data_IF_529966317809
#
_entry.id   IF_529966317809
#
_cell.length_a   1.000
_cell.length_b   1.000
_cell.length_c   1.000
_cell.angle_alpha   90.00
_cell.angle_beta   90.00
_cell.angle_gamma   90.00
#
_symmetry.space_group_name_H-M   'P 1'
#
loop_
_entity.id
_entity.type
_entity.pdbx_description
1 polymer ?
#
# COMPACT_ATOMS: atom_id res chain seq x y z
N UNK A 1 4.14 -1.79 39.66
CA UNK A 1 4.03 -2.62 38.56
C UNK A 1 3.41 -1.84 37.22
N UNK A 2 4.20 -1.34 36.07
CA UNK A 2 4.15 -0.47 35.05
C UNK A 2 2.34 -0.70 34.83
N UNK A 3 1.61 -0.07 34.27
CA UNK A 3 0.53 -0.60 33.44
C UNK A 3 1.01 -0.38 32.04
N UNK A 4 0.33 -1.58 31.72
CA UNK A 4 0.38 -1.77 29.84
C UNK A 4 -1.00 -1.93 29.34
N UNK A 5 -0.39 -1.73 27.72
CA UNK A 5 -1.89 -1.23 26.54
C UNK A 5 -1.58 -2.46 25.91
N UNK A 6 -2.49 -2.95 25.28
CA UNK A 6 -2.35 -3.56 23.62
C UNK A 6 -2.11 -2.61 22.58
N UNK A 7 -1.17 -2.98 21.55
CA UNK A 7 -1.38 -2.08 20.47
C UNK A 7 -3.06 -2.60 19.77
N UNK A 8 -3.52 -1.13 19.25
CA UNK A 8 -4.59 -1.43 18.44
C UNK A 8 -4.32 -2.25 17.28
N UNK A 9 -3.41 -2.35 16.44
CA UNK A 9 -3.31 -2.92 15.20
C UNK A 9 -2.79 -4.38 15.65
N UNK A 10 -1.73 -4.53 15.91
CA UNK A 10 -0.88 -5.97 15.81
C UNK A 10 -1.50 -6.15 17.18
N UNK A 11 -1.70 -6.19 18.43
CA UNK A 11 -1.96 -6.66 19.55
C UNK A 11 -0.58 -6.76 20.47
N UNK A 12 0.36 -6.17 20.33
CA UNK A 12 1.47 -6.23 20.76
C UNK A 12 1.15 -5.28 22.60
N UNK A 13 2.38 -6.00 23.70
CA UNK A 13 2.09 -5.51 24.92
C UNK A 13 2.95 -4.08 24.83
N UNK A 14 2.19 -3.02 25.15
CA UNK A 14 3.37 -1.70 24.99
C UNK A 14 3.35 -1.34 26.47
N UNK A 15 3.87 -0.45 26.73
CA UNK A 15 3.49 1.10 27.95
C UNK A 15 2.91 1.55 27.73
N UNK A 16 1.95 1.77 28.82
CA UNK A 16 0.18 2.52 28.90
C UNK A 16 0.75 4.35 27.91
N UNK A 17 1.77 4.70 28.23
CA UNK A 17 2.34 5.80 27.29
C UNK A 17 2.73 5.72 25.94
N UNK A 18 3.03 4.87 25.38
CA UNK A 18 3.44 4.41 24.30
C UNK A 18 2.88 5.07 23.19
N UNK A 19 3.48 6.01 22.49
CA UNK A 19 2.59 7.23 21.73
C UNK A 19 2.96 6.14 20.20
N UNK A 20 3.63 5.28 19.72
CA UNK A 20 3.69 4.17 19.22
C UNK A 20 4.17 2.70 19.23
N UNK A 21 3.60 1.96 18.20
CA UNK A 21 4.10 0.49 18.45
C UNK A 21 5.30 0.43 17.89
N UNK A 22 6.28 -0.23 18.46
CA UNK A 22 7.53 -0.47 18.18
C UNK A 22 7.14 -1.74 17.00
N UNK A 23 6.43 -2.49 17.02
CA UNK A 23 6.51 -3.62 16.16
C UNK A 23 5.39 -3.27 14.79
N UNK A 24 4.73 -2.80 14.98
CA UNK A 24 3.96 -1.96 13.23
C UNK A 24 3.97 -0.75 13.27
N UNK A 25 4.84 0.15 14.01
CA UNK A 25 4.92 1.45 13.65
C UNK A 25 4.01 2.40 14.01
N UNK A 26 2.36 2.09 14.54
CA UNK A 26 1.03 2.25 14.23
C UNK A 26 0.58 3.21 15.85
N UNK A 27 0.73 4.50 15.64
CA UNK A 27 0.36 5.37 16.94
C UNK A 27 -1.00 4.77 17.66
N UNK A 28 -0.61 4.76 19.13
CA UNK A 28 -1.43 4.14 19.59
C UNK A 28 -2.13 5.79 20.69
N UNK A 29 -2.28 6.77 19.63
CA UNK A 29 -3.56 7.74 20.62
C UNK A 29 -4.76 7.45 20.42
N UNK A 30 -5.38 6.89 21.75
CA UNK A 30 -6.83 6.77 22.22
C UNK A 30 -7.00 7.47 21.67
N UNK A 31 -8.03 8.21 20.47
CA UNK A 31 -8.67 9.15 20.38
C UNK A 31 -9.47 9.37 21.16
N UNK A 32 -9.57 10.08 22.45
CA UNK A 32 -10.58 10.60 23.33
C UNK A 32 -11.51 12.23 22.50
N UNK A 33 -12.05 11.54 21.43
CA UNK A 33 -13.07 12.15 20.87
C UNK A 33 -13.91 12.84 22.45
N UNK A 34 -13.85 14.29 22.41
CA UNK A 34 -14.74 14.88 23.47
C UNK A 34 -15.83 15.08 22.72
N UNK A 35 -17.11 14.89 23.04
CA UNK A 35 -18.31 15.17 21.91
C UNK A 35 -18.41 16.89 22.42
N UNK A 36 -18.44 17.45 20.91
CA UNK A 36 -18.55 19.04 20.69
C UNK A 36 -20.01 19.56 20.93
N UNK A 37 -20.36 20.49 22.04
CA UNK A 37 -21.71 20.37 22.28
C UNK A 37 -22.15 21.04 20.94
N UNK A 38 -23.37 20.76 20.93
CA UNK A 38 -23.94 21.27 19.77
C UNK A 38 -25.00 22.58 19.97
N UNK A 39 -24.12 23.73 19.00
CA UNK A 39 -24.54 25.01 19.02
C UNK A 39 -25.85 24.86 18.75
N UNK A 40 -26.77 24.89 19.33
CA UNK A 40 -28.44 25.31 19.01
C UNK A 40 -28.52 26.80 18.18
N UNK A 41 -28.77 26.89 16.69
CA UNK A 41 -29.24 28.00 15.94
C UNK A 41 -30.02 28.70 17.35
N UNK A 42 -29.46 30.20 17.49
CA UNK A 42 -30.44 31.31 18.13
C UNK A 42 -31.79 31.87 17.76
N UNK A 43 -31.80 31.31 16.25
CA UNK A 43 -32.87 31.34 15.32
C UNK A 43 -34.31 31.17 15.97
N UNK A 44 -34.31 30.11 17.01
CA UNK A 44 -35.00 29.51 17.13
C UNK A 44 -35.78 30.23 18.66
N UNK A 45 -35.19 30.89 19.05
CA UNK A 45 -35.43 31.40 20.79
C UNK A 45 -35.88 32.56 20.52
N UNK A 46 -36.25 33.35 19.33
CA UNK A 46 -37.11 35.14 19.62
C UNK A 46 -38.34 34.75 19.60
N UNK A 47 -38.65 33.60 19.63
CA UNK A 47 -40.54 33.20 19.66
C UNK A 47 -41.43 33.32 21.48
N UNK A 48 -40.21 33.07 22.17
CA UNK A 48 -40.69 32.69 23.42
C UNK A 48 -40.24 33.96 24.87
N UNK A 49 -39.96 34.88 24.15
CA UNK A 49 -39.01 35.75 25.07
C UNK A 49 -40.03 36.88 25.57
N UNK A 50 -41.17 36.41 25.85
CA UNK A 50 -42.08 37.54 26.56
C UNK A 50 -42.94 36.49 27.64
N UNK A 51 -42.88 35.72 28.23
CA UNK A 51 -43.62 35.54 29.31
C UNK A 51 -42.81 34.99 30.12
N UNK A 52 -41.24 34.60 30.60
CA UNK A 52 -40.66 34.78 31.51
C UNK A 52 -39.54 35.37 32.47
N UNK A 53 -40.05 37.21 32.14
CA UNK A 53 -38.93 37.99 32.56
C UNK A 53 -39.75 38.13 33.91
N UNK A 54 -40.51 37.75 34.74
CA UNK A 54 -40.97 38.14 36.02
C UNK A 54 -40.11 36.78 36.96
N UNK A 55 -39.66 35.83 37.24
CA UNK A 55 -39.04 34.79 37.79
C UNK A 55 -38.41 34.35 37.79
N UNK A 56 -37.01 35.26 37.14
CA UNK A 56 -35.87 35.13 37.11
C UNK A 56 -35.00 36.28 37.53
N UNK A 57 -35.20 36.54 38.69
CA UNK A 57 -34.76 38.05 39.92
C UNK A 57 -34.17 37.10 41.09
N UNK A 58 -34.89 36.55 41.25
CA UNK A 58 -34.24 35.68 42.92
C UNK A 58 -33.70 34.66 42.62
N UNK A 59 -33.15 33.64 41.03
CA UNK A 59 -32.37 32.70 41.54
C UNK A 59 -31.11 33.07 40.84
N UNK A 60 -30.70 34.02 40.33
CA UNK A 60 -29.94 34.17 39.59
C UNK A 60 -28.06 34.80 40.74
N UNK A 61 -28.51 34.35 42.05
CA UNK A 61 -27.28 34.57 43.06
C UNK A 61 -27.03 33.37 43.28
N UNK A 62 -27.56 32.47 43.18
CA UNK A 62 -27.00 30.88 42.99
C UNK A 62 -26.09 30.17 42.22
N UNK A 63 -26.13 30.99 41.04
CA UNK A 63 -25.74 30.03 39.54
C UNK A 63 -24.33 30.75 39.17
N UNK A 64 -24.20 32.18 39.94
CA UNK A 64 -22.99 33.19 39.65
C UNK A 64 -21.82 32.20 40.19
N UNK A 65 -22.01 31.36 41.16
CA UNK A 65 -20.90 30.99 41.85
C UNK A 65 -20.19 29.90 41.13
N UNK A 66 -21.00 29.31 40.00
CA UNK A 66 -20.11 27.67 38.95
C UNK A 66 -19.38 28.56 38.30
N UNK A 67 -17.90 28.65 37.95
CA UNK A 67 -17.76 29.06 37.10
C UNK A 67 -18.09 28.25 35.35
N UNK A 68 -18.57 29.15 34.93
CA UNK A 68 -18.54 28.00 33.52
C UNK A 68 -17.25 27.18 33.23
N UNK A 69 -17.29 26.05 33.09
CA UNK A 69 -16.50 25.59 32.48
C UNK A 69 -15.55 26.36 31.05
N UNK A 70 -14.80 26.67 30.99
CA UNK A 70 -14.17 27.02 29.93
C UNK A 70 -14.31 26.82 29.09
N UNK A 71 -15.04 27.86 28.05
CA UNK A 71 -15.35 26.63 26.04
C UNK A 71 -14.04 25.71 26.23
N UNK A 72 -14.22 23.98 26.55
CA UNK A 72 -12.80 23.62 26.06
C UNK A 72 -12.66 23.52 24.82
N UNK A 73 -11.76 24.50 24.79
CA UNK A 73 -10.85 24.31 23.12
C UNK A 73 -10.67 22.98 22.79
N UNK A 74 -11.88 22.90 21.73
CA UNK A 74 -11.47 21.74 20.78
C UNK A 74 -10.16 21.35 20.27
N UNK A 75 -9.29 20.88 21.22
CA UNK A 75 -7.81 20.48 20.77
C UNK A 75 -8.02 19.58 19.34
N UNK A 76 -7.91 20.05 18.44
CA UNK A 76 -8.12 19.33 17.15
C UNK A 76 -6.75 18.51 17.21
N UNK A 77 -7.06 17.05 17.06
CA UNK A 77 -5.44 16.03 17.37
C UNK A 77 -4.50 16.42 16.74
N UNK A 78 -3.63 16.62 17.01
CA UNK A 78 -2.48 18.39 16.90
C UNK A 78 -1.79 16.17 16.30
N UNK A 79 -2.12 16.67 14.92
CA UNK A 79 -1.10 15.57 13.76
C UNK A 79 0.24 15.79 14.12
N UNK A 80 0.61 14.82 15.25
CA UNK A 80 2.27 14.60 14.52
C UNK A 80 3.03 14.76 13.04
N UNK A 81 2.21 15.62 12.32
CA UNK A 81 2.74 15.52 11.40
C UNK A 81 4.64 15.01 11.02
N UNK A 82 4.95 14.01 10.15
CA UNK A 82 5.98 13.99 10.09
C UNK A 82 6.64 14.55 9.28
N UNK A 83 6.25 15.29 8.58
CA UNK A 83 6.73 16.70 7.98
C UNK A 83 5.15 17.79 7.95
N UNK A 84 6.42 18.87 7.46
CA UNK A 84 5.15 19.84 7.40
C UNK A 84 4.19 19.92 6.61
N UNK A 85 4.20 19.39 5.56
CA UNK A 85 3.00 19.24 3.94
C UNK A 85 1.52 18.56 5.03
N UNK A 86 2.13 17.83 5.76
CA UNK A 86 0.35 16.71 5.88
C UNK A 86 -0.44 17.80 6.67
N UNK A 87 -0.06 19.18 7.22
CA UNK A 87 -0.86 20.37 7.57
C UNK A 87 -1.85 21.02 6.61
N UNK A 88 -0.90 20.80 5.59
CA UNK A 88 -1.92 21.26 4.08
C UNK A 88 -2.87 20.58 3.45
N UNK A 89 -2.50 19.10 3.75
CA UNK A 89 -3.23 17.98 2.62
C UNK A 89 -4.54 18.38 3.38
N UNK A 90 -5.28 18.84 4.86
CA UNK A 90 -6.32 18.30 5.58
C UNK A 90 -6.87 19.40 5.83
N UNK A 91 -8.07 19.86 5.97
CA UNK A 91 -8.80 20.62 6.99
C UNK A 91 -10.20 20.33 7.41
N UNK A 92 -10.49 21.13 8.34
CA UNK A 92 -12.00 20.77 9.38
C UNK A 92 -13.15 21.53 8.72
N UNK A 93 -13.92 20.92 8.12
CA UNK A 93 -15.35 21.41 7.24
C UNK A 93 -16.60 21.30 7.95
N UNK A 94 -17.30 22.91 8.80
CA UNK A 94 -18.29 22.15 9.17
C UNK A 94 -19.44 22.72 7.76
N UNK A 95 -20.47 21.63 7.39
CA UNK A 95 -20.98 21.28 7.11
C UNK A 95 -22.74 22.52 7.18
N UNK A 96 -23.53 22.95 6.25
CA UNK A 96 -24.82 23.29 6.65
C UNK A 96 -25.39 23.00 7.77
N UNK A 97 -25.55 21.18 7.82
CA UNK A 97 -26.18 20.82 8.88
C UNK A 97 -25.61 20.97 10.18
N UNK A 98 -24.64 21.49 10.30
CA UNK A 98 -23.64 21.41 11.70
C UNK A 98 -22.65 20.31 12.20
N UNK A 99 -22.46 19.74 11.22
CA UNK A 99 -21.56 18.35 11.50
C UNK A 99 -20.19 18.86 10.69
N UNK A 100 -19.01 18.44 11.79
CA UNK A 100 -17.63 18.53 11.66
C UNK A 100 -17.08 17.76 10.86
N UNK A 101 -16.54 17.93 9.25
CA UNK A 101 -16.15 16.73 8.93
C UNK A 101 -14.51 16.87 8.92
N UNK A 102 -13.58 16.70 8.76
CA UNK A 102 -12.28 16.00 8.49
C UNK A 102 -12.00 15.60 7.59
N UNK A 103 -11.53 16.59 6.58
CA UNK A 103 -11.23 15.93 5.09
C UNK A 103 -9.85 16.43 5.16
N UNK A 104 -9.06 15.40 3.91
CA UNK A 104 -7.72 15.19 4.06
C UNK A 104 -7.52 14.64 2.65
N UNK A 105 -6.49 15.10 1.93
CA UNK A 105 -5.81 14.29 1.09
C UNK A 105 -4.82 12.85 1.71
N UNK A 106 -4.37 12.12 0.54
CA UNK A 106 -3.78 10.50 0.82
C UNK A 106 -2.85 10.66 -0.28
N UNK A 107 -1.97 10.14 0.10
CA UNK A 107 -1.22 9.10 -1.33
C UNK A 107 -1.17 7.60 -1.02
N UNK A 108 -2.72 6.96 -0.99
CA UNK A 108 -3.03 5.99 -1.02
C UNK A 108 -3.79 5.59 -1.59
N UNK A 109 -4.09 4.00 -1.63
CA UNK A 109 -5.18 3.48 -2.93
C UNK A 109 -5.93 3.47 -1.83
N UNK A 110 -7.23 3.65 -2.32
CA UNK A 110 -8.88 3.40 -1.65
C UNK A 110 -9.06 1.98 -1.32
N UNK A 111 -9.73 2.44 -0.05
CA UNK A 111 -10.39 1.08 -0.28
C UNK A 111 -9.67 -0.16 0.95
N UNK A 112 -8.13 0.07 1.54
CA UNK A 112 -8.17 -0.40 2.43
C UNK A 112 -8.55 -0.22 3.90
N UNK A 113 -9.35 -1.83 5.02
CA UNK A 113 -10.25 -1.25 5.82
C UNK A 113 -9.36 0.03 7.01
N UNK A 114 -7.80 0.00 6.62
CA UNK A 114 -6.76 0.07 7.40
C UNK A 114 -7.24 2.03 8.22
N UNK A 115 -6.61 2.72 8.86
CA UNK A 115 -6.91 3.97 9.68
C UNK A 115 -6.79 4.70 8.41
N UNK A 116 -6.97 5.48 7.21
CA UNK A 116 -6.39 5.97 6.20
C UNK A 116 -5.63 7.36 7.02
N UNK A 117 -4.74 8.30 7.10
CA UNK A 117 -4.52 8.99 7.62
C UNK A 117 -3.21 10.24 6.37
N UNK A 118 -4.04 11.56 6.82
CA UNK A 118 -3.12 12.46 5.65
C UNK A 118 -1.80 12.00 5.30
N UNK A 119 -1.49 12.10 4.30
CA UNK A 119 -0.34 12.42 3.70
C UNK A 119 0.41 13.21 2.74
N UNK A 120 0.93 14.34 2.71
CA UNK A 120 0.73 15.32 2.46
C UNK A 120 2.18 15.43 1.58
N UNK A 121 3.21 14.32 1.31
CA UNK A 121 4.87 14.18 0.80
C UNK A 121 4.94 12.73 0.22
N UNK A 122 5.12 13.17 -0.69
CA UNK A 122 5.71 11.69 -1.79
C UNK A 122 6.57 12.04 -2.39
N UNK A 123 7.80 11.31 -2.01
CA UNK A 123 9.01 10.86 -2.64
C UNK A 123 9.02 9.64 -3.53
N UNK A 124 8.75 9.74 -4.87
CA UNK A 124 9.29 8.44 -5.82
C UNK A 124 10.73 8.48 -6.42
N UNK A 125 11.51 7.10 -6.53
CA UNK A 125 12.31 7.19 -7.59
C UNK A 125 11.61 6.05 -8.62
N UNK A 126 11.79 6.28 -9.70
CA UNK A 126 10.98 5.71 -11.10
C UNK A 126 12.12 5.26 -11.79
N UNK A 127 12.35 3.85 -12.85
CA UNK A 127 13.27 3.28 -12.86
C UNK A 127 13.56 4.07 -14.82
N UNK A 128 14.30 4.11 -15.63
CA UNK A 128 14.48 5.14 -16.73
C UNK A 128 13.67 3.96 -17.78
N UNK A 129 12.68 4.84 -18.29
CA UNK A 129 11.89 4.03 -19.57
C UNK A 129 10.81 3.76 -18.83
N UNK A 130 10.32 3.59 -17.42
CA UNK A 130 9.31 3.25 -17.09
C UNK A 130 8.39 4.20 -16.82
N UNK A 131 6.75 4.08 -17.34
CA UNK A 131 5.76 5.19 -16.30
C UNK A 131 5.65 4.43 -14.71
N UNK A 132 4.99 5.46 -13.95
CA UNK A 132 4.54 5.17 -12.93
C UNK A 132 2.65 5.64 -12.77
N UNK A 133 2.11 5.24 -12.10
CA UNK A 133 1.10 5.42 -11.86
C UNK A 133 0.47 5.73 -10.43
N UNK A 134 0.17 7.06 -9.16
CA UNK A 134 -0.05 6.92 -8.23
C UNK A 134 -1.47 6.77 -8.01
N UNK A 135 -1.84 6.59 -7.00
CA UNK A 135 -3.11 6.63 -6.55
C UNK A 135 -3.43 8.19 -5.51
N UNK A 136 -4.57 8.81 -6.36
CA UNK A 136 -4.23 10.39 -5.58
C UNK A 136 -5.64 10.11 -4.88
N UNK A 137 -6.08 10.17 -3.29
CA UNK A 137 -7.45 9.78 -2.73
C UNK A 137 -7.78 11.01 -2.05
N UNK A 138 -9.23 11.55 -1.71
CA UNK A 138 -9.64 12.63 -0.63
C UNK A 138 -10.44 12.26 0.30
N UNK A 139 -10.32 11.95 1.99
CA UNK A 139 -11.27 11.02 2.58
C UNK A 139 -11.71 12.09 3.42
N UNK A 140 -13.05 11.83 3.85
CA UNK A 140 -14.00 12.81 4.37
C UNK A 140 -14.65 12.03 5.52
N UNK A 141 -13.87 12.27 6.72
CA UNK A 141 -14.56 11.54 8.31
C UNK A 141 -15.43 12.47 9.38
N UNK A 142 -16.16 11.60 9.81
CA UNK A 142 -16.83 12.82 10.86
C UNK A 142 -16.19 12.84 11.59
N UNK A 143 -15.36 13.96 12.47
CA UNK A 143 -14.55 14.77 13.12
C UNK A 143 -14.92 14.41 14.67
N UNK A 144 -15.88 14.27 14.93
CA UNK A 144 -16.58 13.33 16.32
C UNK A 144 -16.03 12.38 16.31
N UNK A 145 -16.99 11.10 15.71
CA UNK A 145 -16.89 9.83 15.89
C UNK A 145 -15.46 9.12 15.07
N UNK A 146 -14.76 9.92 14.38
CA UNK A 146 -13.70 8.98 13.41
C UNK A 146 -14.07 8.42 12.38
N UNK A 147 -15.44 8.18 12.04
CA UNK A 147 -15.53 7.23 10.96
C UNK A 147 -15.83 8.00 9.69
N UNK A 148 -15.75 7.05 8.76
CA UNK A 148 -15.78 7.60 7.40
C UNK A 148 -17.40 8.40 7.18
N UNK A 149 -17.30 9.06 6.70
CA UNK A 149 -18.03 9.86 6.29
C UNK A 149 -18.47 10.61 5.01
N UNK A 150 -18.40 9.78 4.04
CA UNK A 150 -18.46 9.97 2.70
C UNK A 150 -19.32 9.89 2.30
N UNK A 151 -20.94 9.14 2.20
CA UNK A 151 -22.40 9.45 2.04
C UNK A 151 -23.26 10.98 2.37
N UNK A 152 -22.03 11.47 3.73
CA UNK A 152 -23.16 12.66 4.30
C UNK A 152 -22.14 14.15 3.56
N UNK A 153 -20.48 13.45 3.39
CA UNK A 153 -19.55 14.47 3.08
C UNK A 153 -20.18 14.68 1.20
N UNK A 154 -19.85 14.14 0.43
CA UNK A 154 -20.14 14.25 -0.89
C UNK A 154 -21.44 14.78 -1.28
N UNK A 155 -22.54 14.96 -0.83
CA UNK A 155 -23.58 15.64 -1.33
C UNK A 155 -23.43 17.15 -1.14
N UNK A 156 -22.88 17.60 -0.40
CA UNK A 156 -22.48 19.07 0.27
C UNK A 156 -20.99 19.38 -0.57
N UNK A 157 -20.49 18.49 -1.49
CA UNK A 157 -19.64 19.04 -2.80
C UNK A 157 -20.71 19.08 -4.38
N UNK A 158 -20.43 20.28 -4.76
CA UNK A 158 -21.03 20.44 -5.74
C UNK A 158 -20.28 19.91 -6.73
N UNK A 159 -18.83 20.73 -6.54
CA UNK A 159 -17.93 20.25 -7.90
C UNK A 159 -16.27 20.35 -7.19
N UNK A 160 -15.67 19.92 -7.68
CA UNK A 160 -14.09 19.28 -7.41
C UNK A 160 -13.07 18.85 -8.69
N UNK A 161 -12.05 19.08 -8.38
CA UNK A 161 -10.60 18.84 -9.38
C UNK A 161 -9.68 19.26 -8.38
N UNK A 162 -8.66 18.05 -9.23
CA UNK A 162 -7.15 18.06 -8.91
C UNK A 162 -6.17 18.55 -9.84
N UNK A 163 -5.57 19.41 -9.59
CA UNK A 163 -4.53 20.06 -10.35
C UNK A 163 -3.02 19.80 -10.10
N UNK A 164 -1.80 19.46 -10.84
CA UNK A 164 -0.41 19.39 -10.74
C UNK A 164 0.05 20.49 -11.31
N UNK A 165 1.01 21.03 -10.92
CA UNK A 165 1.49 22.40 -11.02
C UNK A 165 3.31 22.36 -11.04
N UNK A 166 4.07 21.93 -11.69
CA UNK A 166 5.64 22.15 -11.79
C UNK A 166 6.24 23.22 -10.63
N UNK A 167 6.65 22.37 -9.63
CA UNK A 167 7.79 24.09 -9.05
C UNK A 167 8.95 23.49 -9.55
N UNK A 168 9.31 22.19 -10.00
CA UNK A 168 10.80 22.01 -10.51
C UNK A 168 10.52 20.71 -11.11
N UNK A 169 11.27 20.92 -12.74
CA UNK A 169 10.63 19.98 -13.91
C UNK A 169 9.83 20.23 -14.36
N UNK A 170 8.83 19.02 -15.27
CA UNK A 170 7.51 19.21 -15.63
C UNK A 170 6.46 18.70 -14.64
N UNK A 171 5.19 18.84 -15.17
CA UNK A 171 4.15 18.84 -14.38
C UNK A 171 3.92 16.86 -14.61
N UNK A 172 3.35 16.59 -13.65
CA UNK A 172 2.32 15.01 -13.80
C UNK A 172 1.32 15.52 -14.03
N UNK A 173 0.64 14.27 -15.02
CA UNK A 173 -1.06 14.28 -15.51
C UNK A 173 -1.46 13.71 -14.81
N UNK A 174 -2.57 14.70 -14.30
CA UNK A 174 -3.67 14.44 -13.50
C UNK A 174 -4.54 13.87 -14.16
N UNK A 175 -5.63 12.72 -13.76
CA UNK A 175 -6.66 11.66 -14.52
C UNK A 175 -7.60 11.88 -13.84
N UNK A 176 -8.92 12.10 -13.95
CA UNK A 176 -9.90 12.16 -12.64
C UNK A 176 -10.93 11.20 -13.29
N UNK A 177 -10.68 9.90 -12.40
CA UNK A 177 -11.52 8.97 -12.42
C UNK A 177 -13.00 9.26 -11.49
N UNK A 178 -14.20 9.01 -11.71
CA UNK A 178 -15.38 9.00 -11.32
C UNK A 178 -15.10 9.18 -9.68
N UNK A 179 -16.23 10.05 -9.21
CA UNK A 179 -16.03 10.35 -7.53
C UNK A 179 -16.81 8.82 -7.29
N UNK A 180 -17.49 7.75 -7.82
CA UNK A 180 -18.20 6.63 -7.04
C UNK A 180 -16.85 5.78 -7.41
N UNK A 181 -15.73 6.04 -7.87
CA UNK A 181 -15.12 4.43 -7.75
C UNK A 181 -14.57 5.21 -6.44
N UNK A 182 -15.32 3.92 -5.59
CA UNK A 182 -14.08 3.25 -4.72
C UNK A 182 -14.22 2.37 -3.44
N UNK A 183 -14.23 1.31 -3.42
CA UNK A 183 -14.08 0.38 -2.17
C UNK A 183 -14.26 1.16 -0.63
N UNK A 184 -13.20 2.01 -0.67
CA UNK A 184 -13.33 2.60 0.12
C UNK A 184 -13.87 3.93 0.88
N UNK A 185 -14.65 4.79 -0.18
CA UNK A 185 -15.73 5.43 0.50
C UNK A 185 -14.95 6.86 0.33
N UNK A 186 -14.24 7.16 -0.51
CA UNK A 186 -13.16 8.42 -1.37
C UNK A 186 -13.55 9.13 -2.81
N UNK A 187 -12.86 10.36 -3.06
CA UNK A 187 -12.84 10.87 -3.75
C UNK A 187 -11.71 10.57 -4.65
N UNK A 188 -11.54 9.69 -5.71
CA UNK A 188 -10.14 8.85 -6.42
C UNK A 188 -10.27 9.84 -7.43
N UNK A 189 -8.49 10.12 -7.73
CA UNK A 189 -7.97 10.27 -9.30
C UNK A 189 -7.16 9.77 -8.92
N UNK A 190 -6.00 9.96 -10.19
CA UNK A 190 -4.92 9.43 -10.65
C UNK A 190 -3.81 10.00 -11.24
N UNK A 191 -2.77 9.50 -10.95
CA UNK A 191 -1.51 10.92 -11.38
C UNK A 191 -1.04 10.08 -12.89
N UNK A 192 -0.04 10.54 -13.42
CA UNK A 192 0.52 9.50 -14.47
C UNK A 192 1.81 10.30 -14.63
N UNK A 193 3.16 9.40 -13.93
CA UNK A 193 4.28 10.23 -14.19
C UNK A 193 5.17 9.36 -15.50
N UNK A 194 5.76 10.11 -16.53
CA UNK A 194 6.78 9.13 -17.02
C UNK A 194 8.28 9.31 -16.70
N UNK A 195 8.67 8.63 -16.79
CA UNK A 195 10.25 8.41 -16.27
C UNK A 195 11.13 9.98 -16.89
N UNK A 196 10.61 10.58 -17.95
CA UNK A 196 11.90 11.39 -18.40
C UNK A 196 11.41 12.48 -17.46
N UNK A 197 10.44 12.69 -16.21
CA UNK A 197 10.28 13.82 -15.60
C UNK A 197 10.80 13.77 -14.54
N UNK A 198 11.74 14.10 -14.17
CA UNK A 198 12.18 14.35 -12.63
C UNK A 198 12.17 15.62 -12.16
N UNK A 199 11.32 15.96 -10.89
CA UNK A 199 11.13 17.16 -10.51
C UNK A 199 10.63 17.50 -9.12
N UNK A 200 9.72 18.37 -8.84
CA UNK A 200 8.65 18.72 -7.72
C UNK A 200 7.88 18.84 -8.18
N UNK A 201 6.49 18.27 -8.07
CA UNK A 201 5.21 18.69 -8.34
C UNK A 201 4.13 19.32 -7.05
N UNK A 202 3.26 20.27 -7.17
CA UNK A 202 2.46 20.37 -6.11
C UNK A 202 0.91 20.27 -6.62
N UNK A 203 0.76 19.26 -6.24
CA UNK A 203 -0.88 18.41 -6.40
C UNK A 203 -2.06 19.35 -5.31
N UNK A 204 -2.93 20.00 -6.04
CA UNK A 204 -4.11 21.31 -5.48
C UNK A 204 -5.34 20.06 -5.79
N UNK A 205 -5.81 19.82 -4.53
CA UNK A 205 -7.19 19.55 -4.64
C UNK A 205 -8.36 20.93 -4.12
N UNK A 206 -9.16 20.99 -5.39
CA UNK A 206 -10.05 21.96 -4.73
C UNK A 206 -11.76 21.76 -4.80
N UNK A 207 -12.31 21.85 -4.08
CA UNK A 207 -13.87 21.98 -3.47
C UNK A 207 -14.55 22.26 -3.89
N UNK A 208 -15.31 22.53 -4.85
CA UNK A 208 -16.62 23.60 -4.36
C UNK A 208 -17.40 23.25 -3.71
N UNK A 209 -18.17 23.92 -2.75
CA UNK A 209 -19.34 23.19 -1.84
C UNK A 209 -20.32 24.17 -2.12
N UNK A 210 -21.67 23.79 -2.36
CA UNK A 210 -22.72 23.83 -2.67
C UNK A 210 -23.56 24.93 -1.42
N UNK A 211 -22.74 25.35 -0.77
CA UNK A 211 -23.07 26.48 0.06
C UNK A 211 -22.48 28.21 -0.55
N UNK A 212 -21.15 27.66 -1.67
CA UNK A 212 -20.33 28.76 -2.12
C UNK A 212 -19.35 28.90 -1.66
N UNK A 213 -18.88 27.77 -0.52
CA UNK A 213 -17.28 27.67 0.48
C UNK A 213 -16.79 27.03 -0.85
N UNK A 214 -15.04 27.42 -0.83
CA UNK A 214 -14.09 26.73 -1.62
C UNK A 214 -13.30 26.02 -0.29
N UNK A 215 -13.15 24.71 -0.54
CA UNK A 215 -11.98 23.90 0.27
C UNK A 215 -10.73 23.55 -0.45
N UNK A 216 -9.42 23.95 -0.22
CA UNK A 216 -8.41 23.60 -1.23
C UNK A 216 -7.20 22.92 -0.30
N UNK A 217 -6.88 21.84 -0.40
CA UNK A 217 -5.86 20.91 -0.28
C UNK A 217 -4.82 20.87 -0.84
N UNK A 218 -3.27 21.11 -0.09
CA UNK A 218 -2.33 20.52 -1.48
C UNK A 218 -0.94 19.47 -0.54
N UNK A 219 -0.64 18.68 -1.44
CA UNK A 219 0.02 17.87 -1.09
C UNK A 219 1.60 18.20 -2.21
N UNK A 220 2.33 17.53 -1.93
CA UNK A 220 3.61 17.93 -2.40
C UNK A 220 4.19 16.12 -2.81
N UNK A 221 4.77 16.20 -4.35
CA UNK A 221 5.65 14.78 -4.84
C UNK A 221 6.71 15.47 -5.35
N UNK A 222 7.91 14.72 -5.10
CA UNK A 222 9.52 14.80 -5.64
C UNK A 222 9.56 13.41 -6.36
N UNK A 223 9.89 13.60 -7.63
CA UNK A 223 10.37 12.74 -8.65
C UNK A 223 11.48 12.48 -8.68
N UNK A 224 12.61 11.24 -8.98
CA UNK A 224 13.56 11.22 -9.14
C UNK A 224 13.54 9.70 -9.75
N UNK A 225 14.96 10.29 -11.18
CA UNK A 225 15.12 8.84 -11.72
C UNK A 225 15.74 7.41 -11.31
N UNK A 226 15.37 6.96 -11.01
CA UNK A 226 16.40 5.54 -10.32
C UNK A 226 17.42 5.35 -11.22
N UNK A 227 18.68 5.29 -10.50
CA UNK A 227 19.87 4.77 -11.43
C UNK A 227 19.89 3.11 -11.57
N UNK A 228 20.11 3.10 -13.07
CA UNK A 228 19.66 1.81 -13.59
C UNK A 228 21.23 1.25 -14.14
N UNK A 229 21.27 -0.17 -13.30
CA UNK A 229 22.93 -0.92 -13.30
C UNK A 229 22.12 -2.38 -14.48
N UNK A 230 22.72 -2.03 -15.24
CA UNK A 230 22.60 -3.39 -16.25
C UNK A 230 23.63 -4.06 -16.23
N UNK A 231 23.76 -5.62 -15.55
CA UNK A 231 24.85 -6.34 -16.11
C UNK A 231 24.14 -7.51 -17.11
N UNK A 232 25.24 -7.41 -18.32
CA UNK A 232 24.96 -8.22 -19.67
C UNK A 232 25.71 -9.31 -19.75
N UNK A 233 25.75 -10.87 -20.55
CA UNK A 233 26.35 -11.65 -20.55
C UNK A 233 27.62 -10.90 -21.58
N UNK A 234 27.15 -10.08 -22.24
CA UNK A 234 27.94 -9.77 -23.67
C UNK A 234 29.45 -8.84 -22.94
N UNK A 235 29.53 -8.88 -21.78
CA UNK A 235 30.67 -7.44 -21.18
C UNK A 235 30.55 -8.55 -19.55
N UNK A 236 30.34 -9.45 -19.56
CA UNK A 236 30.04 -10.28 -17.66
C UNK A 236 30.10 -11.69 -18.20
N UNK A 237 30.88 -12.38 -16.62
CA UNK A 237 30.83 -13.92 -17.30
C UNK A 237 30.15 -14.39 -16.32
N UNK A 238 28.76 -15.24 -17.72
CA UNK A 238 28.34 -15.68 -16.77
C UNK A 238 28.07 -16.92 -17.21
N UNK A 239 29.23 -17.77 -17.26
CA UNK A 239 28.67 -18.77 -18.17
C UNK A 239 29.16 -20.47 -17.68
N UNK A 240 28.79 -20.18 -16.44
CA UNK A 240 28.76 -20.72 -15.13
C UNK A 240 28.26 -20.82 -14.12
N UNK A 241 27.29 -21.70 -13.28
CA UNK A 241 26.76 -21.00 -11.94
C UNK A 241 27.37 -20.48 -11.10
N UNK A 242 29.02 -20.68 -11.01
CA UNK A 242 29.61 -19.80 -9.55
C UNK A 242 30.17 -18.60 -10.66
N UNK A 243 30.19 -18.60 -11.45
CA UNK A 243 30.64 -17.23 -12.32
C UNK A 243 29.12 -16.21 -12.04
N UNK A 244 28.09 -16.58 -12.12
CA UNK A 244 26.57 -15.73 -12.05
C UNK A 244 26.65 -15.24 -10.82
N UNK A 245 26.73 -16.45 -10.03
CA UNK A 245 26.70 -16.69 -8.64
C UNK A 245 27.68 -15.28 -8.00
N UNK A 246 28.48 -15.18 -8.47
CA UNK A 246 30.03 -14.46 -7.85
C UNK A 246 29.34 -13.05 -8.38
N UNK A 247 28.71 -13.23 -9.76
CA UNK A 247 28.29 -11.70 -10.05
C UNK A 247 26.80 -11.20 -9.36
N UNK A 248 26.41 -12.03 -9.05
CA UNK A 248 24.88 -11.82 -7.91
C UNK A 248 25.11 -11.73 -6.63
N UNK A 249 26.21 -11.99 -6.13
CA UNK A 249 27.03 -11.56 -4.76
C UNK A 249 27.68 -10.21 -5.40
N UNK A 250 28.38 -10.17 -6.54
CA UNK A 250 29.27 -8.46 -6.46
C UNK A 250 27.65 -7.06 -6.38
N UNK A 251 26.93 -7.66 -7.56
CA UNK A 251 25.79 -6.54 -7.75
C UNK A 251 24.93 -6.21 -6.12
N UNK A 252 25.08 -6.94 -5.35
CA UNK A 252 24.12 -6.86 -4.09
C UNK A 252 24.89 -5.99 -3.37
N UNK A 253 26.80 -6.74 -3.33
CA UNK A 253 27.84 -5.67 -2.55
C UNK A 253 27.83 -4.04 -3.30
N UNK A 254 28.03 -3.93 -4.72
CA UNK A 254 28.81 -2.69 -5.08
C UNK A 254 27.37 -1.63 -5.70
N UNK A 255 25.97 -2.02 -5.65
CA UNK A 255 25.22 -1.18 -6.04
C UNK A 255 24.25 -0.60 -4.80
N UNK A 256 24.01 0.37 -4.86
CA UNK A 256 22.80 1.44 -3.68
C UNK A 256 21.61 0.90 -3.56
N UNK A 257 21.14 0.91 -2.97
CA UNK A 257 19.84 0.33 -2.43
C UNK A 257 18.58 0.89 -3.26
N UNK A 258 18.56 2.01 -3.80
CA UNK A 258 18.05 2.72 -4.61
C UNK A 258 18.09 2.40 -6.29
N UNK A 259 19.59 1.94 -6.58
CA UNK A 259 19.49 1.51 -8.09
C UNK A 259 18.85 0.12 -8.38
N UNK A 260 18.28 0.51 -9.65
CA UNK A 260 17.37 -1.05 -10.34
C UNK A 260 18.51 -1.35 -11.03
N UNK A 261 18.88 -2.81 -10.71
CA UNK A 261 19.55 -3.91 -10.88
C UNK A 261 19.01 -4.45 -11.91
N UNK A 262 19.79 -4.93 -13.08
CA UNK A 262 19.22 -5.46 -13.99
C UNK A 262 19.93 -6.52 -14.61
N UNK A 263 19.78 -7.63 -14.45
CA UNK A 263 20.76 -8.90 -15.04
C UNK A 263 20.43 -9.65 -16.43
N UNK A 264 20.64 -9.54 -17.31
CA UNK A 264 20.35 -9.99 -18.78
C UNK A 264 20.93 -11.31 -18.68
N UNK A 265 20.39 -12.83 -18.61
CA UNK A 265 21.27 -13.75 -18.12
C UNK A 265 20.98 -14.18 -20.05
N UNK A 266 22.30 -14.90 -20.09
CA UNK A 266 22.58 -15.75 -21.42
C UNK A 266 21.74 -17.21 -21.66
N UNK A 267 21.86 -17.86 -22.59
CA UNK A 267 21.05 -18.94 -22.80
C UNK A 267 22.09 -19.82 -22.67
N UNK A 268 22.15 -20.78 -21.34
CA UNK A 268 23.16 -21.42 -20.76
C UNK A 268 21.88 -22.39 -19.53
N UNK A 269 22.44 -23.35 -19.60
CA UNK A 269 21.75 -23.88 -18.12
C UNK A 269 22.92 -24.13 -17.14
N UNK A 270 22.10 -23.45 -15.76
CA UNK A 270 22.62 -23.56 -14.63
C UNK A 270 22.19 -24.60 -13.26
N UNK A 271 23.41 -25.67 -13.06
CA UNK A 271 22.79 -27.03 -12.75
C UNK A 271 23.10 -26.71 -11.18
N UNK A 272 23.75 -25.70 -10.71
CA UNK A 272 23.35 -25.35 -8.85
C UNK A 272 22.94 -24.44 -8.84
N UNK A 273 22.35 -24.28 -7.13
CA UNK A 273 21.64 -23.26 -6.95
C UNK A 273 22.08 -22.17 -6.94
N UNK A 274 21.20 -20.88 -7.35
CA UNK A 274 21.65 -19.36 -7.28
C UNK A 274 21.05 -19.01 -6.46
N UNK A 275 21.71 -17.93 -5.58
CA UNK A 275 20.86 -16.62 -4.36
C UNK A 275 20.67 -15.64 -4.88
N UNK A 276 19.87 -14.74 -4.57
CA UNK A 276 19.19 -13.74 -4.85
C UNK A 276 19.32 -13.01 -3.92
N UNK A 277 20.33 -11.79 -3.04
CA UNK A 277 20.64 -11.08 -2.03
C UNK A 277 19.79 -9.87 -2.06
N UNK A 278 19.74 -9.09 -3.22
CA UNK A 278 19.06 -8.21 -3.57
C UNK A 278 17.55 -8.50 -4.25
N UNK A 279 16.86 -6.70 -4.11
CA UNK A 279 16.43 -6.43 -5.38
C UNK A 279 16.80 -6.70 -6.61
N UNK A 280 16.18 -6.90 -7.56
CA UNK A 280 17.10 -7.14 -9.14
C UNK A 280 15.67 -7.40 -9.94
N UNK A 281 16.26 -7.54 -11.31
CA UNK A 281 15.48 -7.85 -12.32
C UNK A 281 16.41 -9.21 -12.94
N UNK A 282 15.94 -10.22 -13.07
CA UNK A 282 17.29 -11.20 -13.74
C UNK A 282 16.00 -11.58 -14.89
N UNK A 283 16.29 -11.53 -16.39
CA UNK A 283 15.54 -11.85 -17.10
C UNK A 283 16.24 -12.54 -18.51
N UNK A 284 15.79 -13.80 -18.61
CA UNK A 284 16.10 -15.12 -19.32
C UNK A 284 16.46 -14.55 -20.52
N UNK A 285 17.08 -15.04 -21.45
CA UNK A 285 17.13 -15.30 -22.79
C UNK A 285 17.38 -16.70 -23.22
N UNK A 286 16.15 -17.31 -23.07
CA UNK A 286 16.77 -19.36 -23.12
C UNK A 286 17.23 -19.61 -21.90
N UNK A 287 17.62 -18.97 -20.97
CA UNK A 287 18.49 -19.74 -19.84
C UNK A 287 17.37 -20.55 -19.11
N UNK A 288 18.36 -21.50 -18.61
CA UNK A 288 17.35 -22.62 -18.21
C UNK A 288 18.36 -23.21 -16.88
N UNK A 289 17.74 -22.91 -15.39
CA UNK A 289 17.58 -23.48 -14.19
C UNK A 289 17.25 -24.70 -13.52
N UNK A 290 18.22 -25.92 -13.57
CA UNK A 290 18.54 -27.04 -13.18
C UNK A 290 18.49 -27.12 -11.62
N UNK A 291 19.67 -26.14 -11.12
CA UNK A 291 19.96 -26.51 -9.66
C UNK A 291 18.78 -25.54 -8.87
N UNK A 292 17.83 -24.44 -9.73
CA UNK A 292 16.65 -23.79 -8.95
C UNK A 292 17.79 -22.44 -8.40
N UNK A 293 16.16 -21.71 -7.66
CA UNK A 293 16.53 -20.31 -7.33
C UNK A 293 16.18 -19.66 -6.22
N UNK A 294 16.98 -19.20 -5.10
CA UNK A 294 16.78 -19.32 -4.08
C UNK A 294 16.90 -17.54 -3.83
N UNK A 295 15.50 -16.77 -3.83
CA UNK A 295 15.66 -15.31 -3.02
C UNK A 295 15.34 -15.37 -1.83
N UNK A 296 16.99 -14.43 -1.23
CA UNK A 296 16.60 -14.66 0.73
C UNK A 296 16.03 -13.68 0.90
N UNK A 297 15.72 -13.53 2.17
CA UNK A 297 15.27 -12.86 3.19
C UNK A 297 16.00 -11.17 2.86
N UNK A 298 15.31 -10.24 1.97
CA UNK A 298 15.65 -9.17 1.63
C UNK A 298 15.14 -8.24 3.11
N UNK A 299 16.44 -7.13 3.34
CA UNK A 299 16.11 -6.56 4.50
C UNK A 299 16.35 -5.07 3.97
N UNK A 300 15.83 -3.94 3.72
CA UNK A 300 16.12 -2.14 3.34
C UNK A 300 14.97 -1.81 4.33
N UNK A 301 15.45 -0.48 4.78
CA UNK A 301 14.68 0.18 5.40
C UNK A 301 13.21 0.43 5.24
N UNK A 302 12.66 0.82 6.25
CA UNK A 302 11.41 1.26 6.60
C UNK A 302 10.51 1.06 5.67
N UNK A 303 11.02 2.18 4.55
CA UNK A 303 10.10 3.03 3.77
C UNK A 303 10.40 2.54 1.80
N UNK A 304 10.86 0.83 2.23
CA UNK A 304 11.25 0.18 0.56
C UNK A 304 10.32 -0.84 0.11
N UNK A 305 9.89 -0.44 -0.90
CA UNK A 305 9.13 -1.66 -1.97
C UNK A 305 10.38 -2.72 -2.19
N UNK A 306 10.50 -3.54 -1.75
CA UNK A 306 11.69 -4.66 -2.41
C UNK A 306 10.79 -5.58 -3.10
N UNK A 307 11.54 -5.92 -4.21
CA UNK A 307 10.64 -6.97 -5.01
C UNK A 307 11.56 -7.36 -5.92
N UNK A 308 12.01 -8.62 -6.00
CA UNK A 308 13.10 -9.28 -7.08
C UNK A 308 11.66 -10.15 -8.32
N UNK A 309 12.34 -9.55 -9.35
CA UNK A 309 11.67 -10.12 -10.80
C UNK A 309 12.44 -10.87 -11.36
N UNK A 310 11.91 -12.09 -11.82
CA UNK A 310 12.42 -12.82 -12.77
C UNK A 310 11.17 -13.05 -13.89
N UNK A 311 12.12 -13.00 -15.16
CA UNK A 311 11.43 -13.12 -16.30
C UNK A 311 12.05 -13.87 -17.13
N UNK A 312 11.36 -14.81 -17.91
CA UNK A 312 11.41 -15.27 -19.30
C UNK A 312 12.73 -16.38 -19.34
N UNK A 313 12.55 -16.88 -18.07
CA UNK A 313 13.49 -18.17 -17.40
C UNK A 313 13.02 -19.87 -17.69
N UNK A 314 13.71 -20.73 -17.89
CA UNK A 314 13.10 -21.68 -17.79
C UNK A 314 13.49 -22.40 -16.53
N UNK A 315 12.92 -23.29 -15.63
CA UNK A 315 13.32 -23.94 -14.59
C UNK A 315 12.87 -26.00 -14.60
N UNK A 316 13.95 -26.40 -15.32
CA UNK A 316 13.19 -27.52 -15.41
C UNK A 316 14.59 -28.36 -14.40
N UNK A 317 13.35 -28.93 -13.45
CA UNK A 317 14.57 -29.76 -12.71
C UNK A 317 14.29 -31.49 -12.49
N UNK A 318 14.87 -32.27 -11.91
CA UNK A 318 14.58 -33.71 -11.35
C UNK A 318 14.19 -33.78 -10.11
N UNK A 319 13.60 -32.90 -9.33
CA UNK A 319 13.14 -32.88 -8.16
C UNK A 319 13.51 -31.71 -7.06
N UNK A 320 13.19 -31.63 -6.09
CA UNK A 320 13.53 -30.63 -5.19
C UNK A 320 12.69 -29.61 -5.75
N UNK A 321 13.11 -28.42 -5.37
CA UNK A 321 12.81 -27.18 -4.99
C UNK A 321 12.65 -26.34 -6.26
N UNK A 322 12.41 -25.50 -7.61
CA UNK A 322 12.79 -25.29 -8.58
C UNK A 322 12.90 -23.68 -8.05
N UNK A 323 11.80 -22.76 -7.66
CA UNK A 323 11.99 -21.71 -6.88
C UNK A 323 11.77 -21.53 -5.42
N UNK A 324 12.64 -20.39 -4.64
CA UNK A 324 12.24 -20.70 -3.49
C UNK A 324 12.34 -19.09 -2.81
N UNK A 325 10.95 -18.81 -2.33
CA UNK A 325 11.54 -17.09 -1.72
C UNK A 325 11.20 -16.74 -0.57
N UNK A 326 12.00 -16.14 -0.18
CA UNK A 326 11.76 -15.14 1.36
C UNK A 326 11.49 -13.51 1.26
N UNK A 327 10.96 -13.44 -0.04
CA UNK A 327 10.66 -11.85 -0.24
C UNK A 327 9.72 -11.76 -1.46
N UNK A 328 9.56 -10.75 -1.26
CA UNK A 328 8.46 -10.24 -2.63
C UNK A 328 9.26 -10.74 -3.94
N UNK A 329 8.35 -11.43 -4.96
CA UNK A 329 8.85 -12.11 -6.21
C UNK A 329 7.72 -11.82 -7.33
N UNK A 330 8.17 -10.91 -8.22
CA UNK A 330 7.12 -11.42 -9.50
C UNK A 330 8.13 -12.35 -10.57
N UNK A 331 7.08 -13.17 -10.80
CA UNK A 331 7.22 -14.74 -11.90
C UNK A 331 6.78 -14.02 -13.10
N UNK A 332 7.23 -13.63 -14.33
CA UNK A 332 6.26 -13.67 -15.04
C UNK A 332 7.06 -14.11 -16.76
N UNK A 333 6.23 -14.98 -17.73
CA UNK A 333 6.64 -15.70 -18.52
C UNK A 333 7.30 -16.53 -18.61
N UNK A 334 7.68 -17.05 -17.24
CA UNK A 334 8.54 -18.41 -16.83
C UNK A 334 7.66 -19.83 -17.51
N UNK A 335 8.77 -20.59 -16.78
CA UNK A 335 8.52 -22.06 -17.08
C UNK A 335 9.05 -23.18 -16.61
N UNK A 336 7.65 -23.62 -15.72
CA UNK A 336 8.47 -24.80 -14.62
C UNK A 336 8.09 -26.42 -14.93
N UNK A 337 9.17 -27.03 -14.90
CA UNK A 337 8.91 -28.35 -15.10
C UNK A 337 9.73 -29.60 -14.22
N UNK A 338 9.07 -30.66 -13.68
CA UNK A 338 10.35 -31.62 -13.18
C UNK A 338 10.01 -31.95 -11.74
N UNK A 339 9.63 -30.65 -11.10
CA UNK A 339 10.12 -30.22 -9.64
C UNK A 339 8.82 -30.78 -8.73
N UNK A 340 9.70 -31.39 -7.29
CA UNK A 340 8.76 -31.79 -6.32
C UNK A 340 7.84 -30.73 -5.61
N UNK A 341 8.75 -29.30 -6.00
CA UNK A 341 7.73 -27.92 -5.68
C UNK A 341 8.30 -27.14 -6.36
N UNK A 342 7.29 -26.88 -7.91
CA UNK A 342 8.25 -25.73 -8.32
C UNK A 342 8.48 -24.58 -8.02
N UNK A 343 7.28 -23.46 -7.19
CA UNK A 343 7.62 -22.61 -6.55
C UNK A 343 6.99 -22.46 -5.29
N UNK A 344 7.60 -22.13 -4.51
CA UNK A 344 7.65 -22.12 -2.75
C UNK A 344 7.98 -21.26 -2.16
N UNK A 345 6.85 -20.27 -2.09
CA UNK A 345 6.76 -18.80 -0.96
C UNK A 345 6.75 -19.50 0.77
N UNK A 346 7.60 -18.50 1.38
CA UNK A 346 8.32 -19.05 2.95
C UNK A 346 8.01 -17.69 3.29
N UNK A 347 7.99 -17.68 4.58
CA UNK A 347 7.67 -16.40 5.61
C UNK A 347 8.75 -15.40 4.97
N UNK A 348 8.09 -14.17 4.80
CA UNK A 348 8.51 -13.04 4.29
C UNK A 348 8.71 -12.66 3.17
N UNK A 349 8.58 -14.17 2.52
CA UNK A 349 8.26 -14.10 0.66
C UNK A 349 6.94 -13.80 0.38
N UNK A 350 6.68 -13.81 -1.28
CA UNK A 350 5.72 -13.76 -2.09
C UNK A 350 5.66 -13.94 -3.37
N UNK A 351 5.14 -14.38 -3.81
CA UNK A 351 4.91 -15.01 -5.87
C UNK A 351 3.84 -14.38 -6.11
N UNK A 352 4.13 -12.93 -7.12
CA UNK A 352 3.13 -12.43 -7.74
C UNK A 352 3.67 -13.54 -8.76
N UNK A 353 2.63 -14.42 -9.67
CA UNK A 353 2.54 -15.17 -10.95
C UNK A 353 1.84 -14.51 -12.24
N UNK A 354 2.59 -14.41 -13.14
CA UNK A 354 2.11 -13.95 -14.34
C UNK A 354 2.42 -14.27 -15.60
N UNK A 355 1.12 -15.08 -16.46
CA UNK A 355 1.89 -15.52 -17.48
C UNK A 355 2.38 -16.92 -17.58
N UNK A 356 2.57 -17.76 -16.20
CA UNK A 356 3.94 -18.23 -15.64
C UNK A 356 3.60 -19.94 -16.54
N UNK A 357 3.83 -21.00 -16.98
CA UNK A 357 3.58 -22.59 -17.32
C UNK A 357 4.36 -23.04 -16.11
N UNK A 358 3.23 -23.46 -15.10
CA UNK A 358 3.70 -24.72 -14.33
C UNK A 358 2.99 -26.07 -14.65
N UNK A 359 4.26 -27.16 -15.08
CA UNK A 359 3.86 -28.04 -16.09
C UNK A 359 4.40 -29.81 -15.62
N UNK A 360 3.91 -30.91 -15.05
CA UNK A 360 4.19 -31.73 -14.57
C UNK A 360 5.40 -31.96 -13.43
N UNK A 361 4.86 -31.07 -12.36
CA UNK A 361 5.34 -31.31 -10.68
C UNK A 361 4.93 -31.90 -10.11
N UNK A 362 5.13 -32.22 -8.93
CA UNK A 362 4.85 -32.73 -7.73
C UNK A 362 3.40 -31.62 -7.33
N UNK A 363 4.28 -30.34 -6.95
CA UNK A 363 3.41 -29.45 -6.42
C UNK A 363 4.20 -27.87 -7.38
N UNK A 364 2.46 -27.30 -8.19
CA UNK A 364 3.33 -25.84 -8.67
C UNK A 364 3.53 -24.95 -8.69
N UNK A 365 2.62 -24.43 -7.22
CA UNK A 365 2.75 -23.58 -6.56
C UNK A 365 2.32 -23.57 -5.10
N UNK A 366 3.04 -23.70 -4.00
CA UNK A 366 3.33 -24.14 -2.67
C UNK A 366 3.36 -22.71 -1.96
N UNK A 367 2.37 -22.07 -1.33
CA UNK A 367 2.28 -20.82 -0.40
C UNK A 367 2.10 -21.35 0.89
N UNK A 368 3.42 -21.00 1.33
CA UNK A 368 3.15 -21.38 2.99
C UNK A 368 3.99 -19.99 4.07
N UNK A 369 3.52 -19.04 3.76
CA UNK A 369 3.83 -17.32 4.03
C UNK A 369 2.63 -17.07 4.89
N UNK A 370 2.84 -16.56 6.15
CA UNK A 370 2.20 -16.29 7.28
C UNK A 370 2.19 -14.41 7.25
N UNK A 371 3.50 -14.28 6.96
CA UNK A 371 3.73 -12.71 6.46
C UNK A 371 4.76 -12.17 5.57
N UNK A 372 4.27 -11.31 4.77
CA UNK A 372 4.78 -10.68 3.77
C UNK A 372 4.87 -9.52 3.50
N UNK A 373 5.82 -8.87 2.51
CA UNK A 373 5.50 -7.34 2.10
C UNK A 373 4.59 -7.41 1.00
N UNK A 374 3.77 -6.66 0.78
CA UNK A 374 2.68 -6.73 -0.27
C UNK A 374 3.45 -6.29 -1.68
N UNK A 375 3.75 -7.32 -2.57
CA UNK A 375 3.92 -6.83 -3.73
C UNK A 375 2.37 -6.83 -4.98
N UNK A 376 1.45 -7.29 -4.44
CA UNK A 376 0.17 -7.76 -4.82
C UNK A 376 -0.14 -9.13 -4.59
N UNK A 377 -1.88 -9.20 -4.89
CA UNK A 377 -2.11 -10.70 -4.04
C UNK A 377 -2.71 -11.76 -5.46
N UNK A 378 -2.45 -10.95 -6.63
CA UNK A 378 -2.84 -11.92 -7.67
C UNK A 378 -2.22 -12.12 -8.42
N UNK A 379 -2.89 -13.26 -8.83
CA UNK A 379 -1.93 -14.15 -10.07
C UNK A 379 -2.98 -14.02 -11.24
N UNK A 380 -1.90 -14.31 -12.58
CA UNK A 380 -2.59 -13.46 -13.55
C UNK A 380 -1.97 -14.58 -14.83
N UNK A 381 -3.21 -15.37 -15.35
CA UNK A 381 -2.67 -15.83 -16.99
C UNK A 381 -2.09 -17.00 -16.45
N UNK A 382 -1.58 -17.31 -15.53
CA UNK A 382 -0.53 -18.43 -15.29
C UNK A 382 -1.30 -20.78 -16.02
N UNK A 383 -0.85 -21.03 -16.34
CA UNK A 383 -1.23 -21.87 -16.43
C UNK A 383 -0.82 -23.16 -16.10
N UNK A 384 -1.74 -24.13 -15.52
CA UNK A 384 -1.33 -25.05 -14.10
C UNK A 384 -1.38 -26.95 -15.21
N UNK A 385 -0.85 -27.34 -15.44
CA UNK A 385 -0.73 -28.67 -16.34
C UNK A 385 -0.07 -29.68 -15.84
N UNK A 386 -0.74 -30.76 -15.85
CA UNK A 386 -0.38 -31.84 -15.09
C UNK A 386 0.21 -32.23 -14.12
N UNK A 387 0.40 -31.51 -13.38
CA UNK A 387 0.80 -31.62 -11.41
C UNK A 387 0.18 -32.39 -10.61
N UNK A 388 0.82 -33.02 -9.56
CA UNK A 388 -0.05 -33.30 -8.60
C UNK A 388 -0.58 -32.62 -7.69
N UNK A 389 -0.40 -31.32 -7.86
CA UNK A 389 -0.89 -30.17 -6.84
C UNK A 389 -0.78 -28.58 -7.83
N UNK A 390 -1.57 -28.28 -8.12
CA UNK A 390 -1.53 -27.13 -8.94
C UNK A 390 -1.27 -25.54 -7.47
N UNK A 391 -2.00 -25.42 -6.96
CA UNK A 391 -1.94 -24.79 -6.04
C UNK A 391 -2.00 -25.19 -4.66
N UNK A 392 -1.10 -25.32 -3.79
CA UNK A 392 -1.13 -25.26 -2.33
C UNK A 392 -1.23 -24.27 -1.13
N UNK A 393 -2.51 -24.20 -0.30
CA UNK A 393 -2.41 -23.28 0.29
C UNK A 393 -1.65 -23.63 1.86
N UNK A 394 -0.69 -23.51 2.39
CA UNK A 394 -1.02 -23.80 3.81
C UNK A 394 -1.09 -22.77 4.67
N UNK A 395 -0.09 -21.31 4.46
CA UNK A 395 -0.75 -19.95 4.88
C UNK A 395 -0.49 -18.95 4.19
N UNK A 396 -1.53 -18.03 4.16
CA UNK A 396 -1.41 -16.14 3.29
C UNK A 396 -0.77 -15.71 4.42
N UNK A 397 -0.56 -14.42 4.00
CA UNK A 397 -0.37 -13.56 4.68
C UNK A 397 -1.90 -12.82 5.40
N UNK A 398 -1.34 -12.46 6.72
CA UNK A 398 -3.01 -12.36 8.02
C UNK A 398 -3.22 -10.82 7.35
N UNK A 399 -2.76 -9.75 6.82
CA UNK A 399 -3.76 -9.20 5.85
C UNK A 399 -3.89 -8.98 4.20
N UNK A 400 -4.10 -10.94 4.31
CA UNK A 400 -4.97 -10.56 2.94
C UNK A 400 -6.27 -11.83 3.37
N UNK A 401 -7.37 -11.35 2.98
CA UNK A 401 -8.12 -12.59 3.16
C UNK A 401 -8.40 -13.50 2.16
N UNK A 402 -8.03 -13.25 0.87
CA UNK A 402 -8.68 -13.75 0.13
C UNK A 402 -7.02 -13.94 -1.03
N UNK A 403 -7.23 -14.78 -1.79
CA UNK A 403 -5.96 -14.71 -2.67
C UNK A 403 -6.71 -14.56 -4.47
N UNK A 404 -6.92 -13.94 -4.99
CA UNK A 404 -7.52 -14.19 -6.16
C UNK A 404 -6.82 -14.28 -7.82
N UNK A 405 -7.15 -15.38 -8.10
CA UNK A 405 -6.73 -15.89 -9.92
C UNK A 405 -7.48 -15.34 -11.05
N UNK A 406 -6.81 -14.94 -11.99
CA UNK A 406 -7.46 -14.22 -12.72
C UNK A 406 -7.02 -15.03 -14.57
N UNK A 407 -7.90 -15.37 -15.32
CA UNK A 407 -7.54 -16.02 -16.04
C UNK A 407 -6.70 -17.02 -16.16
N UNK A 408 -6.28 -17.59 -15.17
CA UNK A 408 -5.48 -19.11 -14.30
C UNK A 408 -6.18 -20.26 -15.45
N UNK A 409 -5.45 -20.38 -15.44
CA UNK A 409 -6.21 -22.49 -16.67
C UNK A 409 -5.49 -23.36 -15.79
N UNK A 410 -6.34 -24.64 -15.51
CA UNK A 410 -6.38 -25.71 -14.74
C UNK A 410 -6.44 -27.12 -15.62
N UNK A 411 -5.28 -27.66 -16.34
CA UNK A 411 -5.57 -29.09 -17.28
C UNK A 411 -4.87 -30.03 -16.53
N UNK A 412 -5.39 -31.51 -16.22
CA UNK A 412 -4.96 -32.45 -15.76
C UNK A 412 -3.71 -32.90 -14.98
N UNK A 413 -4.32 -31.80 -13.78
CA UNK A 413 -3.77 -32.12 -12.08
C UNK A 413 -4.35 -32.71 -11.68
N UNK A 414 -4.03 -33.58 -10.96
CA UNK A 414 -4.52 -34.74 -9.92
C UNK A 414 -5.78 -33.88 -9.14
N UNK A 415 -5.09 -32.27 -8.38
CA UNK A 415 -5.72 -31.57 -7.54
C UNK A 415 -5.62 -30.00 -7.87
N UNK A 416 -6.45 -29.59 -8.20
CA UNK A 416 -6.08 -28.20 -8.48
C UNK A 416 -5.55 -27.24 -7.78
N UNK A 417 -6.65 -27.08 -6.40
CA UNK A 417 -6.25 -26.23 -5.44
C UNK A 417 -6.39 -27.02 -4.12
N UNK A 418 -5.26 -27.06 -3.25
CA UNK A 418 -5.15 -28.02 -2.44
C UNK A 418 -5.37 -26.69 -0.85
N UNK A 419 -6.35 -26.17 -0.74
CA UNK A 419 -7.10 -25.16 0.18
C UNK A 419 -8.04 -24.94 1.15
N UNK A 420 -7.55 -25.50 2.05
CA UNK A 420 -8.93 -26.18 3.12
C UNK A 420 -9.36 -25.40 3.84
N UNK A 421 -8.92 -24.15 3.56
CA UNK A 421 -9.49 -23.05 4.44
C UNK A 421 -10.65 -22.02 3.47
N UNK A 422 -10.16 -22.47 2.05
CA UNK A 422 -11.24 -21.75 1.54
C UNK A 422 -10.79 -20.54 0.76
N UNK A 423 -9.38 -19.88 0.95
CA UNK A 423 -9.01 -18.73 0.87
C UNK A 423 -8.77 -18.11 -0.54
N UNK A 424 -8.62 -19.33 -1.51
CA UNK A 424 -8.60 -19.17 -3.12
C UNK A 424 -9.49 -18.48 -3.91
N UNK A 425 -9.98 -17.70 -4.71
CA UNK A 425 -10.86 -16.85 -5.66
C UNK A 425 -10.17 -17.13 -6.37
N UNK A 426 -11.16 -17.92 -7.64
CA UNK A 426 -11.08 -18.09 -8.89
C UNK A 426 -11.96 -16.78 -9.83
N UNK A 427 -11.38 -16.07 -10.27
CA UNK A 427 -12.52 -15.48 -11.28
C UNK A 427 -11.90 -15.26 -12.98
#
# INVERSE_FOLDING_TARGET
>A
MAETKRCIQCGAVLPEDAAFCPHCTATQVTRQVQAVPRRRSWRKMALLGVGVLAALTVGDWALWGQEKPAAQETVLPTVTAANAYDRQCQTYYEGADGALYWVFAAFSPAGSDGENCPNGYRSQLIAAGEESWGPLTLYAYDAVTGKNAREAFAPLVEDWQVTASAQEGDACRIVMEDADYSAGGAMYAREHIATSLCGRNEITWTLHMRNGDTVTLTQVEEYGERPAVDYRWENEDMTTPTALQALLDRAAEETEPEDVVTVYLPAVTYDQPLHVRRDMNLIGDGTVLTGGLVVEPLAYGDDKEVCVNVRDVTFAGDGGVGLQVMSPTWVRGCRFTGWDVAAQALDGGWICSQENTYDSNGVALELDSGSAMLCGSNMNNSRFLRNGVAIRVKRLPVEWMTLELYGCSFYGNTVDLDDPQGLVVRR
#
